data_IF_215092871481
#
_entry.id   IF_215092871481
#
_cell.length_a   1.000
_cell.length_b   1.000
_cell.length_c   1.000
_cell.angle_alpha   90.00
_cell.angle_beta   90.00
_cell.angle_gamma   90.00
#
_symmetry.space_group_name_H-M   'P 1'
#
loop_
_entity.id
_entity.type
_entity.pdbx_description
1 polymer ?
#
# COMPACT_ATOMS: atom_id res chain seq x y z
N UNK A 1 56.91 24.60 23.58
CA UNK A 1 55.60 23.80 24.61
C UNK A 1 54.25 24.00 23.61
N UNK A 2 53.54 23.54 23.42
CA UNK A 2 52.31 24.19 22.74
C UNK A 2 51.42 23.91 23.74
N UNK A 3 51.07 25.65 24.04
CA UNK A 3 49.64 25.68 25.16
C UNK A 3 48.36 25.07 24.78
N UNK A 4 47.85 24.09 25.62
CA UNK A 4 46.21 23.41 25.23
C UNK A 4 45.83 24.25 26.12
N UNK A 5 44.72 24.99 25.33
CA UNK A 5 43.93 25.50 25.96
C UNK A 5 42.58 24.96 26.23
N UNK A 6 42.20 24.68 27.52
CA UNK A 6 40.98 24.04 28.28
C UNK A 6 40.01 24.83 28.03
N UNK A 7 39.02 24.06 28.02
CA UNK A 7 37.46 25.02 27.71
C UNK A 7 37.00 25.03 29.33
N UNK A 8 35.94 26.45 29.09
CA UNK A 8 35.62 27.23 30.24
C UNK A 8 33.97 26.22 30.81
N UNK A 9 33.98 26.15 31.93
CA UNK A 9 33.02 25.95 32.49
C UNK A 9 31.67 26.53 32.17
N UNK A 10 32.05 27.90 31.99
CA UNK A 10 30.52 29.07 31.31
C UNK A 10 30.47 28.06 29.80
N UNK A 11 31.64 28.09 29.31
CA UNK A 11 31.21 27.85 27.20
C UNK A 11 30.45 26.53 27.53
N UNK A 12 30.71 25.29 28.26
CA UNK A 12 30.05 24.26 27.90
C UNK A 12 28.82 24.42 28.74
N UNK A 13 28.26 25.49 29.50
CA UNK A 13 27.46 25.82 29.93
C UNK A 13 26.49 26.24 29.18
N UNK A 14 26.81 27.59 28.41
CA UNK A 14 26.06 27.98 27.00
C UNK A 14 25.74 27.01 26.41
N UNK A 15 26.65 26.14 25.65
CA UNK A 15 26.28 25.56 24.69
C UNK A 15 25.06 24.53 25.23
N UNK A 16 24.78 23.95 26.30
CA UNK A 16 24.25 23.11 26.52
C UNK A 16 22.72 23.54 26.48
N UNK A 17 22.74 25.55 27.22
CA UNK A 17 21.03 25.56 27.18
C UNK A 17 20.88 25.98 25.71
N UNK A 18 21.56 26.41 24.74
CA UNK A 18 21.17 26.98 23.37
C UNK A 18 20.64 25.86 23.06
N UNK A 19 21.31 24.14 23.17
CA UNK A 19 21.01 23.05 22.52
C UNK A 19 19.95 22.73 22.75
N UNK A 20 19.45 22.99 24.17
CA UNK A 20 18.18 22.96 24.95
C UNK A 20 16.96 23.61 24.29
N UNK A 21 17.35 24.57 23.90
CA UNK A 21 16.32 25.69 23.83
C UNK A 21 15.88 25.36 22.10
N UNK A 22 17.13 24.69 21.34
CA UNK A 22 16.57 24.51 20.06
C UNK A 22 15.97 23.18 20.00
N UNK A 23 16.43 21.92 20.78
CA UNK A 23 15.57 20.99 20.95
C UNK A 23 14.01 21.11 21.16
N UNK A 24 13.61 21.97 21.92
CA UNK A 24 12.43 21.80 22.17
C UNK A 24 11.48 22.32 20.92
N UNK A 25 12.30 23.34 20.63
CA UNK A 25 11.75 23.37 19.17
C UNK A 25 11.86 22.97 18.02
N UNK A 26 12.46 22.03 17.81
CA UNK A 26 13.04 21.20 16.40
C UNK A 26 12.06 19.97 16.22
N UNK A 27 12.04 19.09 17.63
CA UNK A 27 11.07 18.04 18.27
C UNK A 27 10.08 17.91 17.25
N UNK A 28 8.97 18.48 17.70
CA UNK A 28 7.71 19.10 17.15
C UNK A 28 8.10 18.82 15.79
N UNK A 29 8.77 19.38 14.79
CA UNK A 29 8.63 20.02 13.72
C UNK A 29 8.98 18.46 12.88
N UNK A 30 10.01 17.57 13.33
CA UNK A 30 10.61 16.18 13.13
C UNK A 30 9.28 14.94 13.66
N UNK A 31 8.73 14.89 14.05
CA UNK A 31 7.42 14.81 14.48
C UNK A 31 6.37 14.77 13.31
N UNK A 32 6.07 15.90 13.12
CA UNK A 32 5.08 16.41 11.56
C UNK A 32 5.47 15.49 10.40
N UNK A 33 6.94 15.76 10.51
CA UNK A 33 7.39 15.84 9.13
C UNK A 33 7.79 14.24 8.71
N UNK A 34 7.58 13.16 9.98
CA UNK A 34 7.89 11.71 9.67
C UNK A 34 6.26 11.08 9.26
N UNK A 35 5.27 11.58 9.87
CA UNK A 35 3.46 11.94 9.26
C UNK A 35 3.39 11.84 7.87
N UNK A 36 3.71 13.33 7.84
CA UNK A 36 3.31 13.89 6.17
C UNK A 36 4.50 13.10 5.38
N UNK A 37 5.57 12.42 5.55
CA UNK A 37 6.43 11.69 4.79
C UNK A 37 5.44 9.84 4.66
N UNK A 38 5.09 9.37 5.75
CA UNK A 38 4.08 8.09 5.76
C UNK A 38 3.00 8.74 4.70
N UNK A 39 2.07 9.53 4.76
CA UNK A 39 0.69 10.00 4.07
C UNK A 39 1.42 10.21 2.49
N UNK A 40 2.53 10.78 2.50
CA UNK A 40 2.93 10.88 0.85
C UNK A 40 3.51 9.19 0.12
N UNK A 41 4.44 8.82 1.13
CA UNK A 41 3.89 7.34 0.86
C UNK A 41 3.36 6.44 0.76
N UNK A 42 2.34 6.40 1.59
CA UNK A 42 1.04 5.48 1.41
C UNK A 42 0.37 6.25 -0.01
N UNK A 43 -0.12 7.29 -0.44
CA UNK A 43 -0.82 7.73 -1.25
C UNK A 43 0.35 7.48 -2.88
N UNK A 44 1.67 7.71 -3.16
CA UNK A 44 2.64 7.27 -3.57
C UNK A 44 2.50 5.96 -4.09
N UNK A 45 1.88 4.73 -3.34
CA UNK A 45 1.73 3.16 -3.60
C UNK A 45 0.75 3.21 -3.97
N UNK A 46 -0.91 3.39 -3.40
CA UNK A 46 -1.69 3.97 -3.92
C UNK A 46 -2.15 4.10 -5.40
N UNK A 47 -1.27 5.23 -5.56
CA UNK A 47 -1.60 6.12 -7.02
C UNK A 47 -0.53 4.80 -8.10
N UNK A 48 0.50 4.51 -7.60
CA UNK A 48 1.70 3.61 -8.65
C UNK A 48 0.25 1.72 -8.89
N UNK A 49 -0.68 1.65 -7.85
CA UNK A 49 -1.33 0.44 -8.24
C UNK A 49 -2.41 1.04 -8.81
N UNK A 50 -2.81 1.70 -8.99
CA UNK A 50 -4.37 2.43 -9.84
C UNK A 50 -3.81 3.01 -10.98
N UNK A 51 -2.17 3.27 -11.44
CA UNK A 51 -1.82 2.92 -12.57
C UNK A 51 -1.43 2.25 -13.24
N UNK A 52 -1.10 1.15 -12.29
CA UNK A 52 -0.93 -0.62 -13.03
C UNK A 52 -2.20 -0.67 -13.16
N UNK A 53 -3.48 -0.56 -12.34
CA UNK A 53 -4.71 -1.16 -12.84
C UNK A 53 -5.00 -0.75 -14.28
N UNK A 54 -4.81 0.55 -14.47
CA UNK A 54 -5.07 1.64 -16.15
C UNK A 54 -4.22 0.38 -17.00
N UNK A 55 -2.79 0.19 -16.88
CA UNK A 55 -2.31 -0.13 -17.86
C UNK A 55 -2.34 -1.79 -17.84
N UNK A 56 -2.93 -2.62 -16.94
CA UNK A 56 -3.15 -3.91 -17.23
C UNK A 56 -4.07 -3.73 -18.31
N UNK A 57 -5.44 -2.49 -17.80
CA UNK A 57 -6.78 -2.80 -18.69
C UNK A 57 -6.42 -2.20 -20.39
N UNK A 58 -5.37 -1.48 -20.50
CA UNK A 58 -4.78 -0.98 -21.55
C UNK A 58 -4.18 -2.07 -22.26
N UNK A 59 -3.54 -2.95 -21.75
CA UNK A 59 -2.77 -3.74 -22.56
C UNK A 59 -4.13 -5.51 -22.42
N UNK A 60 -4.61 -5.68 -22.30
CA UNK A 60 -6.09 -6.11 -22.76
C UNK A 60 -6.77 -5.90 -23.69
N UNK A 61 -7.05 -4.48 -23.66
CA UNK A 61 -7.61 -4.28 -24.91
C UNK A 61 -6.67 -3.88 -26.38
N UNK A 62 -5.31 -3.86 -26.00
CA UNK A 62 -4.41 -3.34 -27.11
C UNK A 62 -4.33 -5.10 -27.76
N UNK A 63 -4.83 -6.27 -26.91
CA UNK A 63 -4.21 -7.67 -27.14
C UNK A 63 -5.67 -7.88 -27.82
N UNK A 64 -7.00 -7.42 -28.20
CA UNK A 64 -7.84 -7.75 -28.75
C UNK A 64 -9.23 -8.54 -27.98
N UNK A 65 -8.37 -9.04 -26.65
CA UNK A 65 -8.82 -9.98 -25.95
C UNK A 65 -10.71 -9.33 -25.29
N UNK A 66 -11.27 -10.47 -25.31
CA UNK A 66 -12.71 -9.86 -25.03
C UNK A 66 -13.33 -11.08 -24.20
N UNK A 67 -13.70 -10.46 -22.69
CA UNK A 67 -13.69 -11.44 -21.23
C UNK A 67 -13.05 -11.83 -20.97
N UNK A 68 -13.26 -13.04 -20.19
CA UNK A 68 -11.91 -13.26 -19.07
C UNK A 68 -10.61 -14.04 -19.93
N UNK A 69 -9.56 -13.25 -19.44
CA UNK A 69 -8.46 -13.78 -19.80
C UNK A 69 -7.38 -14.55 -19.11
N UNK A 70 -7.19 -15.70 -18.83
CA UNK A 70 -5.88 -16.54 -18.07
C UNK A 70 -4.62 -15.95 -18.32
N UNK A 71 -3.75 -15.45 -17.65
CA UNK A 71 -2.16 -15.42 -17.53
C UNK A 71 -2.18 -14.11 -18.96
N UNK A 72 -2.65 -12.84 -19.04
CA UNK A 72 -2.56 -11.77 -19.32
C UNK A 72 -1.26 -11.34 -20.01
N UNK A 73 -0.36 -12.04 -20.70
CA UNK A 73 0.89 -12.29 -21.50
C UNK A 73 1.56 -10.74 -21.49
N UNK A 74 1.17 -9.82 -22.34
CA UNK A 74 1.46 -8.15 -22.38
C UNK A 74 1.54 -7.37 -20.76
N UNK A 75 1.15 -7.66 -19.95
CA UNK A 75 1.83 -6.89 -18.88
C UNK A 75 2.45 -7.80 -17.72
N UNK A 76 3.25 -7.84 -17.02
CA UNK A 76 3.76 -7.55 -15.80
C UNK A 76 5.12 -8.58 -16.35
N UNK A 77 4.59 -10.36 -15.72
CA UNK A 77 5.43 -10.84 -16.18
C UNK A 77 4.21 -12.56 -16.83
N UNK A 78 3.39 -11.53 -16.81
CA UNK A 78 2.12 -12.13 -17.48
C UNK A 78 1.31 -13.71 -16.03
N UNK A 79 1.04 -13.41 -15.29
CA UNK A 79 0.78 -14.22 -14.23
C UNK A 79 -0.47 -13.79 -14.17
N UNK A 80 -1.31 -12.46 -13.92
CA UNK A 80 -2.07 -12.15 -13.52
C UNK A 80 -3.46 -12.14 -14.74
N UNK A 81 -4.44 -13.07 -14.22
CA UNK A 81 -5.73 -12.80 -15.26
C UNK A 81 -6.43 -11.53 -14.85
N UNK A 82 -7.52 -11.72 -15.99
CA UNK A 82 -8.38 -10.82 -16.18
C UNK A 82 -10.05 -10.89 -15.66
N UNK A 83 -10.71 -9.91 -15.22
CA UNK A 83 -12.00 -10.49 -15.22
C UNK A 83 -13.30 -10.46 -16.70
N UNK A 84 -14.17 -10.57 -16.21
CA UNK A 84 -15.22 -10.31 -17.80
C UNK A 84 -14.82 -9.33 -18.64
N UNK A 85 -14.32 -8.18 -17.58
CA UNK A 85 -14.67 -6.65 -18.15
C UNK A 85 -13.37 -6.09 -18.47
N UNK A 86 -11.98 -7.30 -18.26
CA UNK A 86 -10.67 -6.73 -18.85
C UNK A 86 -9.79 -5.82 -17.52
N UNK A 87 -10.07 -5.96 -16.30
CA UNK A 87 -9.92 -5.24 -15.18
C UNK A 87 -8.63 -6.58 -14.45
N UNK A 88 -7.69 -6.21 -13.97
CA UNK A 88 -7.04 -7.76 -13.18
C UNK A 88 -7.66 -8.04 -12.11
N UNK A 89 -7.94 -9.40 -11.92
CA UNK A 89 -8.29 -9.99 -10.68
C UNK A 89 -7.32 -10.51 -9.90
N UNK A 90 -6.33 -10.69 -10.28
CA UNK A 90 -5.27 -11.88 -9.74
C UNK A 90 -4.83 -13.67 -10.41
N UNK A 91 -4.39 -14.15 -9.34
CA UNK A 91 -3.63 -15.72 -9.81
C UNK A 91 -4.53 -16.65 -9.93
N UNK A 92 -5.91 -16.59 -11.03
CA UNK A 92 -6.65 -17.67 -10.71
C UNK A 92 -5.88 -19.29 -11.04
N UNK A 93 -5.84 -20.24 -10.56
CA UNK A 93 -5.77 -21.45 -10.37
C UNK A 93 -7.00 -22.24 -11.66
N UNK A 94 -6.97 -22.31 -12.33
CA UNK A 94 -8.10 -22.88 -13.34
C UNK A 94 -8.70 -23.74 -12.45
N UNK A 95 -8.68 -25.01 -11.48
CA UNK A 95 -8.83 -25.83 -10.73
C UNK A 95 -10.12 -24.79 -9.97
N UNK A 96 -10.57 -23.83 -9.60
CA UNK A 96 -11.15 -23.29 -8.97
C UNK A 96 -12.44 -22.79 -9.36
N UNK A 97 -13.13 -23.04 -10.91
CA UNK A 97 -13.79 -22.78 -12.01
C UNK A 97 -14.03 -21.31 -11.92
N UNK A 98 -13.58 -20.63 -11.23
CA UNK A 98 -13.60 -18.95 -11.67
C UNK A 98 -13.11 -18.20 -12.80
N UNK A 99 -14.40 -17.96 -13.50
CA UNK A 99 -14.41 -17.75 -15.05
C UNK A 99 -14.27 -16.14 -14.34
N UNK A 100 -13.24 -15.29 -13.77
CA UNK A 100 -13.30 -13.69 -14.06
C UNK A 100 -14.16 -13.38 -13.32
N UNK A 101 -15.28 -14.05 -12.80
CA UNK A 101 -16.39 -13.26 -12.08
C UNK A 101 -16.34 -13.52 -10.66
N UNK A 102 -15.52 -14.29 -10.10
CA UNK A 102 -15.71 -14.18 -8.26
C UNK A 102 -13.63 -13.38 -7.96
N UNK A 103 -14.15 -12.78 -6.82
CA UNK A 103 -12.83 -12.42 -5.80
C UNK A 103 -12.95 -13.31 -4.83
N UNK A 104 -11.92 -13.95 -4.49
CA UNK A 104 -11.33 -14.83 -3.64
C UNK A 104 -10.42 -14.79 -2.91
N UNK A 105 -9.91 -15.32 -1.63
CA UNK A 105 -8.63 -15.88 -1.09
C UNK A 105 -7.48 -14.83 -1.33
N UNK A 106 -6.51 -14.95 -1.52
CA UNK A 106 -5.55 -14.16 -1.86
C UNK A 106 -5.13 -13.19 -3.06
N UNK A 107 -6.58 -13.25 -3.84
CA UNK A 107 -6.04 -12.41 -5.17
C UNK A 107 -6.10 -10.86 -4.50
N UNK A 108 -6.07 -10.12 -4.07
CA UNK A 108 -5.72 -8.91 -3.68
C UNK A 108 -4.40 -8.62 -2.77
N UNK A 109 -3.81 -9.74 -2.83
CA UNK A 109 -2.02 -9.82 -2.15
C UNK A 109 -1.69 -9.92 -4.00
N UNK A 110 -1.98 -10.63 -4.55
CA UNK A 110 -1.23 -11.39 -5.82
C UNK A 110 -1.88 -9.74 -6.75
N UNK A 111 -2.99 -9.29 -6.50
CA UNK A 111 -2.82 -7.96 -7.27
C UNK A 111 -2.08 -6.87 -6.88
N UNK A 112 -1.33 -6.62 -5.56
CA UNK A 112 -0.67 -5.84 -5.74
C UNK A 112 0.63 -6.12 -5.77
N UNK A 113 1.23 -7.79 -5.69
CA UNK A 113 2.28 -8.39 -5.65
C UNK A 113 2.61 -8.21 -7.39
N UNK A 114 1.54 -8.27 -8.52
CA UNK A 114 2.00 -8.32 -9.81
C UNK A 114 1.45 -7.10 -10.66
N UNK A 115 0.50 -5.92 -9.77
CA UNK A 115 0.71 -4.90 -10.61
C UNK A 115 1.80 -4.22 -10.11
N UNK A 116 2.32 -4.03 -9.15
CA UNK A 116 3.83 -2.96 -8.77
C UNK A 116 4.93 -3.35 -8.83
N UNK A 117 5.06 -4.88 -9.52
CA UNK A 117 6.72 -5.58 -9.59
C UNK A 117 7.47 -4.78 -8.34
N UNK A 118 6.91 -5.24 -7.30
CA UNK A 118 8.24 -4.25 -6.00
C UNK A 118 7.99 -4.95 -4.42
N UNK A 119 8.72 -5.89 -4.33
CA UNK A 119 8.97 -6.34 -2.71
C UNK A 119 8.80 -5.30 -1.74
N UNK A 120 8.90 -3.92 -1.74
CA UNK A 120 9.19 -3.05 -0.77
C UNK A 120 7.92 -2.57 0.27
N UNK A 121 6.99 -3.41 0.16
CA UNK A 121 5.96 -3.29 1.18
C UNK A 121 5.86 -5.12 1.75
N UNK A 122 5.73 -4.93 3.39
CA UNK A 122 5.30 -6.22 3.86
C UNK A 122 3.69 -6.43 3.63
N UNK A 123 3.04 -7.04 3.15
CA UNK A 123 1.64 -7.45 3.11
C UNK A 123 1.38 -8.31 4.50
N UNK A 124 0.37 -8.16 5.22
CA UNK A 124 -0.48 -9.36 5.74
C UNK A 124 -1.93 -9.15 5.74
N UNK A 125 -2.56 -10.51 5.86
CA UNK A 125 -3.44 -10.81 5.52
C UNK A 125 -4.82 -10.04 7.15
N UNK A 126 -5.96 -9.60 6.61
CA UNK A 126 -6.74 -8.59 7.84
C UNK A 126 -6.45 -9.43 8.83
N UNK A 127 -6.47 -9.29 10.01
CA UNK A 127 -6.43 -10.43 11.32
C UNK A 127 -5.48 -9.39 12.86
N UNK A 128 -5.93 -9.85 13.46
CA UNK A 128 -5.10 -8.72 15.09
C UNK A 128 -3.77 -9.14 14.73
N UNK A 129 -3.06 -10.40 14.34
CA UNK A 129 -1.54 -10.33 13.96
C UNK A 129 -1.11 -9.46 13.06
N UNK A 130 -1.62 -9.01 12.16
CA UNK A 130 -1.30 -7.97 11.15
C UNK A 130 -0.75 -6.60 11.67
N UNK A 131 -1.37 -6.31 12.97
CA UNK A 131 -1.15 -5.13 13.25
C UNK A 131 0.50 -5.33 14.18
N UNK A 132 1.27 -4.29 14.73
CA UNK A 132 2.08 -4.04 15.62
C UNK A 132 3.30 -4.88 15.15
N UNK A 133 3.52 -5.52 13.71
CA UNK A 133 4.55 -6.30 13.46
C UNK A 133 5.30 -5.21 12.51
N UNK A 134 6.28 -5.83 11.14
CA UNK A 134 6.99 -5.29 10.46
C UNK A 134 6.33 -4.94 9.25
N UNK A 135 4.72 -5.40 8.99
CA UNK A 135 3.44 -5.23 8.22
C UNK A 135 3.58 -3.96 7.91
N UNK A 136 3.52 -3.70 6.93
CA UNK A 136 3.57 -2.48 6.04
C UNK A 136 1.86 -1.79 5.20
N UNK A 137 1.07 -3.12 5.39
CA UNK A 137 -0.22 -3.06 4.58
C UNK A 137 -0.70 -3.90 4.63
N UNK A 138 -2.13 -4.14 5.13
CA UNK A 138 -2.97 -5.00 6.00
C UNK A 138 -3.95 -5.02 4.68
N UNK A 139 -4.09 -6.45 4.19
CA UNK A 139 -5.25 -5.97 2.81
C UNK A 139 -6.14 -7.71 3.09
N UNK A 140 -7.13 -7.20 2.75
CA UNK A 140 -7.84 -8.59 2.28
C UNK A 140 -9.24 -7.73 1.39
N UNK A 141 -9.96 -8.40 1.05
CA UNK A 141 -11.45 -8.43 0.52
C UNK A 141 -12.72 -8.56 1.13
N UNK A 142 -13.33 -7.58 0.31
CA UNK A 142 -15.21 -7.59 0.63
C UNK A 142 -16.21 -8.33 -0.46
N UNK A 143 -17.18 -8.95 -0.24
CA UNK A 143 -18.24 -9.24 -1.08
C UNK A 143 -17.64 -10.53 -2.10
N UNK A 144 -17.90 -10.81 -3.06
CA UNK A 144 -17.18 -11.76 -3.56
C UNK A 144 -17.48 -12.37 -4.95
N UNK A 145 -19.03 -11.76 -5.52
CA UNK A 145 -19.09 -11.63 -7.22
C UNK A 145 -18.82 -9.94 -7.67
N UNK A 146 -17.51 -10.08 -8.48
CA UNK A 146 -17.07 -9.19 -8.96
C UNK A 146 -18.25 -7.76 -9.52
N UNK A 147 -19.59 -8.09 -10.03
CA UNK A 147 -20.31 -7.33 -10.29
C UNK A 147 -21.32 -6.93 -9.60
N UNK A 148 -20.87 -6.99 -8.30
CA UNK A 148 -21.53 -6.08 -7.19
C UNK A 148 -20.96 -5.09 -6.89
N UNK A 149 -21.51 -3.93 -6.46
CA UNK A 149 -20.89 -2.75 -5.32
C UNK A 149 -20.05 -2.94 -4.82
N UNK A 150 -20.71 -3.88 -3.73
CA UNK A 150 -19.75 -4.11 -2.39
C UNK A 150 -18.42 -5.02 -2.02
N UNK A 151 -17.87 -5.85 -3.33
CA UNK A 151 -16.93 -6.80 -4.06
C UNK A 151 -16.03 -6.07 -4.55
N UNK A 152 -14.35 -5.67 -3.66
CA UNK A 152 -13.60 -5.03 -3.59
C UNK A 152 -12.65 -5.39 -2.78
N UNK A 153 -11.27 -5.47 -2.98
CA UNK A 153 -10.35 -5.65 -2.50
C UNK A 153 -9.72 -4.09 -1.83
N UNK A 154 -9.08 -4.35 -0.44
CA UNK A 154 -8.76 -3.09 0.34
C UNK A 154 -7.42 -3.33 0.92
N UNK A 155 -6.65 -2.61 0.91
CA UNK A 155 -5.30 -1.97 1.43
C UNK A 155 -5.12 -1.42 2.82
N UNK A 156 -4.87 -1.23 3.32
CA UNK A 156 -4.56 -0.05 5.26
C UNK A 156 -3.27 -0.05 5.12
N UNK A 157 -2.62 1.09 4.47
CA UNK A 157 -0.91 1.65 5.31
C UNK A 157 -1.04 1.24 6.41
N UNK A 158 -0.44 0.68 7.65
CA UNK A 158 0.24 0.78 8.56
C UNK A 158 1.54 1.10 9.13
N UNK A 159 2.52 1.09 8.27
CA UNK A 159 3.79 1.40 8.37
C UNK A 159 4.56 2.62 9.53
N UNK A 160 3.27 3.02 9.49
CA UNK A 160 3.73 4.67 11.10
C UNK A 160 2.98 3.58 11.79
N UNK A 161 3.10 2.54 12.18
CA UNK A 161 2.88 1.68 13.62
C UNK A 161 1.63 1.90 14.13
N UNK A 162 0.72 2.23 13.07
CA UNK A 162 -0.78 2.91 13.40
C UNK A 162 -1.23 1.51 14.11
N UNK A 163 -1.65 1.49 15.13
CA UNK A 163 -3.01 0.30 15.96
C UNK A 163 -4.42 0.09 15.20
N UNK A 164 -4.29 -1.45 15.45
CA UNK A 164 -5.91 -2.35 15.53
C UNK A 164 -6.83 -0.34 15.88
N UNK A 165 -8.22 -0.48 14.66
CA UNK A 165 -8.89 0.44 15.39
C UNK A 165 -8.69 2.26 15.17
N UNK A 166 -7.15 2.34 14.28
CA UNK A 166 -6.87 3.44 14.05
C UNK A 166 -7.38 4.39 12.70
N UNK A 167 -7.48 5.46 12.39
CA UNK A 167 -7.76 5.90 11.12
C UNK A 167 -6.03 5.64 10.56
N UNK A 168 -6.57 4.79 9.00
CA UNK A 168 -5.51 5.27 8.00
C UNK A 168 -5.42 5.19 6.73
N UNK A 169 -4.73 5.41 5.99
CA UNK A 169 -4.98 5.63 4.61
C UNK A 169 -5.66 4.26 3.71
N UNK A 170 -6.48 4.27 2.91
CA UNK A 170 -6.83 2.59 2.63
C UNK A 170 -7.09 3.22 0.81
N UNK A 171 -6.43 2.24 0.48
CA UNK A 171 -7.03 2.02 -1.23
C UNK A 171 -8.13 0.91 -1.04
N UNK A 172 -9.18 0.92 -1.99
CA UNK A 172 -10.02 0.19 -2.19
C UNK A 172 -10.21 0.14 -4.02
N UNK A 173 -10.33 -1.32 -4.23
CA UNK A 173 -10.27 -1.63 -5.64
C UNK A 173 -10.95 -2.16 -5.90
N UNK A 174 -12.09 -2.12 -7.31
CA UNK A 174 -13.08 -2.74 -7.35
C UNK A 174 -13.14 -3.93 -8.86
N UNK A 175 -12.47 -4.88 -8.70
CA UNK A 175 -12.01 -5.45 -10.09
C UNK A 175 -13.19 -5.61 -11.05
N UNK A 176 -14.76 -5.21 -10.73
CA UNK A 176 -15.62 -5.97 -11.68
C UNK A 176 -15.46 -4.40 -12.82
N UNK A 177 -15.04 -3.11 -12.16
CA UNK A 177 -15.05 -1.99 -12.83
C UNK A 177 -14.08 -0.92 -13.09
N UNK A 178 -12.77 -1.62 -12.81
CA UNK A 178 -11.39 -0.92 -12.37
C UNK A 178 -11.41 0.42 -11.74
N UNK A 179 -12.02 0.73 -10.81
CA UNK A 179 -12.46 1.49 -10.24
C UNK A 179 -11.71 1.94 -8.73
N UNK A 180 -10.82 2.43 -8.36
CA UNK A 180 -9.75 2.82 -7.54
C UNK A 180 -10.41 4.00 -6.43
N UNK A 181 -10.26 3.65 -5.38
CA UNK A 181 -10.55 4.91 -4.27
C UNK A 181 -9.43 4.70 -3.03
N UNK A 182 -9.16 5.95 -3.04
CA UNK A 182 -7.78 6.08 -2.02
C UNK A 182 -8.80 7.16 -0.87
N UNK A 183 -9.04 6.77 0.33
CA UNK A 183 -9.33 7.43 1.70
C UNK A 183 -8.76 7.19 3.36
N UNK A 184 -9.48 7.80 3.68
CA UNK A 184 -9.18 6.96 5.24
C UNK A 184 -10.75 6.05 5.72
N UNK A 185 -9.69 5.16 6.58
CA UNK A 185 -10.61 4.16 6.92
C UNK A 185 -10.11 3.84 8.18
N UNK A 186 -11.06 3.31 8.90
CA UNK A 186 -10.80 2.30 10.45
C UNK A 186 -10.79 0.90 10.36
N UNK A 187 -9.66 0.25 10.32
CA UNK A 187 -9.79 -1.56 10.29
C UNK A 187 -10.09 -2.14 11.58
N UNK A 188 -11.27 -2.22 12.24
CA UNK A 188 -11.84 -3.31 13.26
C UNK A 188 -11.55 -4.81 13.11
#
# INVERSE_FOLDING_TARGET
MRKVSGFTLIELVVVIVVLAILAVVALPRFISVGQDAHDSAAKGAFAAFTSGVSLYHSCWLASGASGYVVDLACFGDGSIDSTTTGYPLGQTTQASGNNGTQLQGEFCRQLWEGLLDNNDYQLAPHGDAAFGGSNDIVYWYSGGEISLSNTYCYFNYIRDNRAKGSENWQLRYYPGTGKTLITRSTLS
#
